data_IF_101899376379
#
_entry.id   IF_101899376379
#
_cell.length_a   1.000
_cell.length_b   1.000
_cell.length_c   1.000
_cell.angle_alpha   90.00
_cell.angle_beta   90.00
_cell.angle_gamma   90.00
#
_symmetry.space_group_name_H-M   'P 1'
#
loop_
_entity.id
_entity.type
_entity.pdbx_description
1 polymer ?
#
# COMPACT_ATOMS: atom_id res chain seq x y z
N UNK A 1 5.57 -3.70 14.25
CA UNK A 1 4.42 -3.22 13.83
C UNK A 1 3.14 -2.56 13.86
N UNK A 2 4.42 -0.95 14.32
CA UNK A 2 3.31 0.28 14.84
C UNK A 2 2.53 0.88 13.52
N UNK A 3 2.89 0.98 12.79
CA UNK A 3 2.22 1.43 11.22
C UNK A 3 1.11 0.41 11.02
N UNK A 4 1.39 -0.65 10.88
CA UNK A 4 0.06 -1.73 10.47
C UNK A 4 -1.39 -1.74 12.07
N UNK A 5 -0.93 -1.63 12.93
CA UNK A 5 -2.02 -1.36 14.22
C UNK A 5 -2.46 0.19 13.59
N UNK A 6 -1.50 1.66 13.34
CA UNK A 6 -2.97 2.16 13.30
C UNK A 6 -3.15 2.45 12.05
N UNK A 7 -3.22 1.51 11.22
CA UNK A 7 -4.21 1.25 10.34
C UNK A 7 -5.49 0.69 10.63
N UNK A 8 -5.63 0.11 11.79
CA UNK A 8 -6.81 -0.98 12.39
C UNK A 8 -7.88 -0.55 12.10
N UNK A 9 -8.60 0.77 12.47
CA UNK A 9 -9.25 1.37 12.35
C UNK A 9 -10.40 1.98 11.25
N UNK A 10 -9.29 2.07 9.70
CA UNK A 10 -9.79 2.19 9.23
C UNK A 10 -9.46 1.33 8.29
N UNK A 11 -9.41 0.25 8.51
CA UNK A 11 -9.76 -1.33 8.04
C UNK A 11 -11.11 -0.96 8.49
N UNK A 12 -12.32 -1.14 9.86
CA UNK A 12 -13.36 -0.99 9.91
C UNK A 12 -14.29 -0.18 9.38
N UNK A 13 -13.70 1.01 9.25
CA UNK A 13 -14.31 2.63 8.52
C UNK A 13 -13.93 2.00 7.01
N UNK A 14 -13.77 0.99 6.27
CA UNK A 14 -14.23 0.56 5.09
C UNK A 14 -15.18 -0.06 4.56
N UNK A 15 -15.24 -1.07 5.54
CA UNK A 15 -15.99 -1.80 5.32
C UNK A 15 -17.76 -0.97 6.16
N UNK A 16 -17.54 -0.36 6.88
CA UNK A 16 -19.15 0.71 7.36
C UNK A 16 -19.22 1.81 6.34
N UNK A 17 -18.33 2.42 5.64
CA UNK A 17 -18.19 3.36 4.62
C UNK A 17 -19.33 2.25 3.39
N UNK A 18 -19.36 1.07 3.08
CA UNK A 18 -19.83 0.18 2.06
C UNK A 18 -21.17 0.35 2.26
N UNK A 19 -21.67 0.12 3.89
CA UNK A 19 -22.96 0.05 4.44
C UNK A 19 -23.69 1.50 4.76
N UNK A 20 -22.56 2.31 4.62
CA UNK A 20 -23.35 3.87 4.63
C UNK A 20 -23.62 4.36 3.77
N UNK A 21 -23.01 3.57 2.43
CA UNK A 21 -23.27 4.12 1.11
C UNK A 21 -24.85 3.56 0.23
N UNK A 22 -24.36 2.29 1.06
CA UNK A 22 -26.01 1.16 0.57
C UNK A 22 -27.31 1.56 1.27
N UNK A 23 -27.35 2.47 2.73
CA UNK A 23 -28.20 3.40 3.21
C UNK A 23 -28.72 5.19 2.97
N UNK A 24 -27.87 5.54 2.03
CA UNK A 24 -27.19 6.68 1.74
C UNK A 24 -27.29 7.54 2.86
N UNK A 25 -26.37 7.29 3.88
CA UNK A 25 -26.23 7.63 5.23
C UNK A 25 -24.59 8.97 4.80
N UNK A 26 -24.71 10.25 4.66
CA UNK A 26 -23.87 10.94 4.41
C UNK A 26 -22.86 11.15 5.38
N UNK A 27 -23.87 11.13 6.80
CA UNK A 27 -23.35 11.84 7.86
C UNK A 27 -22.05 10.58 8.19
N UNK A 28 -22.60 9.09 8.20
CA UNK A 28 -21.63 8.20 8.18
C UNK A 28 -20.32 7.81 7.20
N UNK A 29 -20.41 8.31 5.98
CA UNK A 29 -19.68 8.41 4.71
C UNK A 29 -18.51 9.45 5.79
N UNK A 30 -19.18 10.35 5.69
CA UNK A 30 -18.13 11.49 6.24
C UNK A 30 -17.08 10.60 7.47
N UNK A 31 -17.75 10.34 8.42
CA UNK A 31 -17.16 9.95 9.63
C UNK A 31 -16.07 8.52 9.18
N UNK A 32 -16.65 8.07 8.49
CA UNK A 32 -15.68 6.31 7.99
C UNK A 32 -14.34 7.25 7.00
N UNK A 33 -14.70 8.14 5.75
CA UNK A 33 -13.80 8.94 5.43
C UNK A 33 -13.11 10.04 6.70
N UNK A 34 -12.98 10.50 7.40
CA UNK A 34 -12.31 11.25 7.80
C UNK A 34 -11.24 10.08 8.93
N UNK A 35 -12.03 9.07 9.55
CA UNK A 35 -11.20 8.17 9.95
C UNK A 35 -10.08 7.09 9.34
N UNK A 36 -10.43 7.18 7.92
CA UNK A 36 -9.34 6.63 7.04
C UNK A 36 -8.11 7.68 6.78
N UNK A 37 -8.54 8.87 7.25
CA UNK A 37 -7.72 10.27 6.95
C UNK A 37 -6.84 10.12 8.08
N UNK A 38 -7.06 10.02 9.41
CA UNK A 38 -6.94 9.80 10.38
C UNK A 38 -5.86 9.03 10.61
N UNK A 39 -6.29 7.67 10.01
CA UNK A 39 -5.07 6.16 10.26
C UNK A 39 -3.81 6.44 9.45
N UNK A 40 -4.30 7.22 7.63
CA UNK A 40 -3.27 7.56 7.62
C UNK A 40 -2.13 8.74 7.25
N UNK A 41 -2.59 9.88 8.10
CA UNK A 41 -2.35 10.57 8.38
C UNK A 41 -0.92 10.05 9.99
N UNK A 42 -1.73 9.32 10.91
CA UNK A 42 -0.98 8.28 12.05
C UNK A 42 -0.17 7.56 11.17
N UNK A 43 -0.26 6.90 10.32
CA UNK A 43 0.57 6.01 9.74
C UNK A 43 1.87 6.64 9.39
N UNK A 44 1.61 8.09 8.22
CA UNK A 44 2.97 8.75 7.97
C UNK A 44 3.60 9.40 9.14
N UNK A 45 2.94 9.73 10.30
CA UNK A 45 3.80 10.08 11.03
C UNK A 45 4.69 9.57 11.84
N UNK A 46 4.43 8.03 12.36
CA UNK A 46 5.03 6.79 12.68
C UNK A 46 5.87 6.65 12.16
N UNK A 47 6.14 6.70 10.39
CA UNK A 47 6.82 6.36 9.37
C UNK A 47 8.18 7.17 9.54
N UNK A 48 7.85 8.07 9.72
CA UNK A 48 9.23 8.94 10.18
C UNK A 48 9.50 8.95 11.61
N UNK A 49 9.06 8.09 12.45
CA UNK A 49 10.27 8.04 13.62
C UNK A 49 11.17 7.15 13.28
N UNK A 50 11.03 6.50 11.78
CA UNK A 50 12.80 5.57 11.43
C UNK A 50 13.49 6.42 11.36
N UNK A 51 13.34 7.93 11.32
CA UNK A 51 14.78 8.74 11.07
C UNK A 51 15.49 8.66 12.46
N UNK A 52 14.41 8.78 13.20
CA UNK A 52 15.28 9.06 14.89
C UNK A 52 15.54 7.59 15.19
N UNK A 53 15.16 6.03 14.73
CA UNK A 53 15.23 4.66 15.35
C UNK A 53 16.29 3.94 14.84
N UNK A 54 16.39 4.50 13.62
CA UNK A 54 17.09 3.70 12.77
C UNK A 54 17.73 4.59 11.89
N UNK A 55 19.41 4.14 12.17
CA UNK A 55 20.65 4.76 11.56
C UNK A 55 20.69 3.91 9.83
N UNK A 56 20.27 4.84 8.99
CA UNK A 56 20.64 4.47 7.72
C UNK A 56 21.63 3.90 7.02
N UNK A 57 22.86 3.97 7.42
CA UNK A 57 24.07 2.95 7.06
C UNK A 57 24.00 1.86 7.65
N UNK A 58 23.59 1.49 9.14
CA UNK A 58 23.32 0.14 9.48
C UNK A 58 22.31 -0.48 8.96
N UNK A 59 20.65 0.47 8.61
CA UNK A 59 19.85 -0.45 8.02
C UNK A 59 20.70 -0.89 6.47
N UNK A 60 21.20 -0.45 5.79
CA UNK A 60 21.42 -0.64 4.14
C UNK A 60 22.88 -1.64 4.62
N UNK A 61 23.42 -1.46 4.76
CA UNK A 61 24.64 -2.20 4.97
C UNK A 61 25.13 -3.51 5.53
N UNK A 62 24.06 -3.41 7.09
CA UNK A 62 23.78 -4.64 8.26
C UNK A 62 22.65 -5.32 8.13
N UNK A 63 21.48 -4.63 7.83
CA UNK A 63 20.00 -5.24 8.09
C UNK A 63 19.73 -5.50 6.58
N UNK A 64 19.65 -4.52 5.77
CA UNK A 64 19.14 -5.25 4.72
C UNK A 64 19.39 -6.51 3.66
N UNK A 65 20.97 -6.71 3.97
CA UNK A 65 21.18 -7.61 3.07
C UNK A 65 20.14 -9.03 3.72
N UNK A 66 19.34 -9.60 5.20
CA UNK A 66 18.73 -10.30 5.10
C UNK A 66 17.66 -9.97 5.11
N UNK A 67 16.78 -9.16 4.39
CA UNK A 67 15.81 -8.93 4.07
C UNK A 67 15.63 -9.47 2.75
N UNK A 68 17.05 -9.27 1.42
CA UNK A 68 17.56 -9.79 0.63
C UNK A 68 16.50 -11.35 -0.16
N UNK A 69 15.65 -11.07 -0.99
CA UNK A 69 15.38 -12.35 -1.25
C UNK A 69 16.24 -13.13 -2.12
N UNK A 70 16.42 -14.89 -3.13
CA UNK A 70 17.51 -15.54 -3.13
C UNK A 70 17.44 -14.94 -4.92
N UNK A 71 18.33 -14.84 -6.11
CA UNK A 71 18.24 -14.79 -7.32
C UNK A 71 18.59 -15.83 -7.74
N UNK A 72 19.70 -16.26 -6.72
CA UNK A 72 20.49 -18.05 -7.77
C UNK A 72 19.63 -19.38 -7.12
N UNK A 73 18.84 -18.78 -6.67
CA UNK A 73 17.29 -20.00 -5.46
C UNK A 73 17.74 -20.68 -4.40
N UNK A 74 16.71 -21.24 -3.56
CA UNK A 74 17.41 -22.01 -2.97
C UNK A 74 16.88 -23.55 -2.47
N UNK A 75 17.55 -24.48 -2.94
CA UNK A 75 17.33 -26.19 -2.49
C UNK A 75 16.51 -25.98 -1.21
N UNK A 76 15.06 -26.45 -0.93
CA UNK A 76 15.24 -26.94 0.46
C UNK A 76 15.36 -28.41 0.96
N UNK A 77 16.46 -29.01 1.46
CA UNK A 77 16.52 -30.59 1.82
C UNK A 77 15.19 -30.85 2.78
N UNK A 78 15.23 -31.95 2.28
CA UNK A 78 14.00 -32.84 2.84
C UNK A 78 12.85 -32.55 2.79
N UNK A 79 12.31 -31.76 1.54
CA UNK A 79 10.98 -31.65 1.04
C UNK A 79 11.04 -32.80 0.23
N UNK A 80 9.81 -32.77 -0.95
CA UNK A 80 9.25 -33.63 -1.76
C UNK A 80 10.15 -33.79 -3.03
N UNK A 81 10.75 -32.19 -3.27
CA UNK A 81 11.40 -31.51 -4.36
C UNK A 81 12.48 -31.31 -4.11
N UNK A 82 13.86 -31.58 -3.54
CA UNK A 82 15.08 -31.46 -2.88
C UNK A 82 16.02 -30.93 -3.97
N UNK A 83 15.98 -31.43 -5.12
CA UNK A 83 16.74 -30.83 -6.35
C UNK A 83 16.16 -29.42 -6.88
N UNK A 84 14.91 -29.46 -6.79
CA UNK A 84 14.36 -28.05 -7.05
C UNK A 84 14.88 -26.85 -6.85
N UNK A 85 15.06 -25.94 -6.85
CA UNK A 85 15.94 -24.66 -7.21
C UNK A 85 14.98 -23.38 -6.83
N UNK A 86 14.46 -23.07 -5.87
CA UNK A 86 13.44 -22.11 -5.95
C UNK A 86 13.71 -20.70 -5.54
N UNK A 87 13.29 -19.71 -6.45
CA UNK A 87 13.39 -18.34 -6.22
C UNK A 87 12.39 -17.23 -5.56
N UNK A 88 12.88 -16.86 -4.14
CA UNK A 88 12.14 -16.05 -3.63
C UNK A 88 12.11 -14.64 -3.37
N UNK A 89 11.60 -13.58 -3.91
CA UNK A 89 11.86 -12.26 -3.92
C UNK A 89 11.75 -11.85 -2.38
N UNK A 90 12.66 -11.32 -2.09
CA UNK A 90 12.65 -10.29 -0.80
C UNK A 90 11.76 -9.65 0.21
N UNK A 91 11.77 -9.53 1.54
CA UNK A 91 11.10 -8.70 2.57
C UNK A 91 10.90 -7.39 1.37
N UNK A 92 9.20 -7.22 1.26
CA UNK A 92 8.89 -5.39 0.80
C UNK A 92 7.86 -4.84 1.62
N UNK A 93 7.60 -4.00 1.61
CA UNK A 93 6.34 -2.93 2.52
C UNK A 93 5.47 -3.11 1.43
N UNK A 94 5.66 -3.68 0.01
CA UNK A 94 4.29 -4.00 -0.87
C UNK A 94 3.71 -5.43 -0.32
N UNK A 95 4.24 -6.08 0.26
CA UNK A 95 3.47 -7.05 0.83
C UNK A 95 2.26 -7.00 1.84
N UNK A 96 2.22 -5.66 2.89
CA UNK A 96 1.39 -5.16 3.10
C UNK A 96 -0.16 -4.83 2.56
N UNK A 97 -1.40 -5.77 2.76
CA UNK A 97 -2.57 -5.25 2.66
C UNK A 97 -2.98 -4.51 3.01
N UNK A 98 -2.55 -3.36 3.62
CA UNK A 98 -3.06 -2.07 3.86
C UNK A 98 -3.28 -0.63 2.79
N UNK A 99 -2.29 -0.82 2.21
CA UNK A 99 -1.57 0.79 1.22
C UNK A 99 -2.83 -0.17 -0.46
N UNK A 100 -3.09 -1.43 -0.37
CA UNK A 100 -3.87 -2.35 -1.21
C UNK A 100 -5.29 -1.73 -0.89
N UNK A 101 -5.34 -2.02 0.23
CA UNK A 101 -6.93 -1.54 0.73
C UNK A 101 -7.55 -0.47 0.68
N UNK A 102 -6.51 0.68 0.82
CA UNK A 102 -7.35 2.06 0.92
C UNK A 102 -6.77 2.13 -1.00
N UNK A 103 -6.07 2.13 -1.27
CA UNK A 103 -6.33 1.88 -2.84
C UNK A 103 -7.48 1.56 -3.69
N UNK A 104 -8.19 0.37 -3.12
CA UNK A 104 -9.43 -0.63 -3.49
C UNK A 104 -10.42 0.89 -2.80
N UNK A 105 -10.18 1.08 -1.63
CA UNK A 105 -11.47 1.43 -1.17
C UNK A 105 -11.62 3.37 -1.66
N UNK A 106 -11.03 3.83 -2.25
CA UNK A 106 -10.48 5.60 -2.89
C UNK A 106 -10.96 4.96 -4.68
N UNK A 107 -10.53 3.86 -4.91
CA UNK A 107 -11.19 3.40 -6.19
C UNK A 107 -9.80 3.80 -7.16
N UNK A 108 -8.59 4.30 -6.42
CA UNK A 108 -7.23 4.28 -7.34
C UNK A 108 -7.28 2.89 -7.69
N UNK A 109 -6.88 2.88 -8.92
CA UNK A 109 -6.15 1.51 -10.17
C UNK A 109 -5.07 2.07 -10.77
N UNK A 110 -3.83 1.15 -10.27
CA UNK A 110 -2.41 0.99 -10.53
C UNK A 110 -3.01 0.93 -11.47
N UNK A 111 -1.19 0.89 -13.10
CA UNK A 111 -1.36 0.52 -13.81
C UNK A 111 -0.05 0.35 -14.94
N UNK A 112 0.30 -0.39 -15.76
CA UNK A 112 1.32 -1.39 -16.27
C UNK A 112 2.14 -2.10 -15.60
N UNK A 113 3.61 -2.24 -15.36
CA UNK A 113 4.34 -2.20 -14.61
C UNK A 113 4.61 -2.80 -13.33
N UNK A 114 3.47 -1.46 -12.29
CA UNK A 114 3.35 -0.79 -11.31
C UNK A 114 2.61 -2.34 -10.57
N UNK A 115 1.18 -2.35 -11.52
CA UNK A 115 0.34 -3.20 -11.14
C UNK A 115 0.66 -4.58 -11.43
N UNK A 116 1.29 -5.06 -12.04
CA UNK A 116 1.93 -6.92 -12.03
C UNK A 116 2.85 -7.04 -11.59
N UNK A 117 3.73 -5.85 -11.16
CA UNK A 117 4.64 -6.18 -9.52
C UNK A 117 4.01 -6.23 -8.18
N UNK A 118 2.93 -5.36 -8.15
CA UNK A 118 2.45 -5.33 -6.73
C UNK A 118 1.28 -6.70 -7.04
N UNK A 119 0.67 -7.15 -7.82
CA UNK A 119 0.27 -8.42 -7.98
C UNK A 119 0.49 -9.26 -8.14
N UNK A 120 2.03 -9.85 -8.74
CA UNK A 120 3.04 -10.35 -8.31
C UNK A 120 3.37 -10.61 -6.82
N UNK A 121 3.09 -9.90 -5.98
CA UNK A 121 3.34 -9.49 -4.45
C UNK A 121 2.23 -10.08 -3.60
N UNK A 122 1.32 -9.64 -4.11
CA UNK A 122 0.01 -10.35 -2.96
C UNK A 122 0.11 -11.85 -2.76
N UNK A 123 0.65 -12.84 -3.64
CA UNK A 123 0.67 -14.39 -2.97
C UNK A 123 1.30 -13.95 -1.92
N UNK A 124 2.24 -13.81 -1.42
CA UNK A 124 2.93 -13.16 -0.31
C UNK A 124 2.02 -12.74 1.13
N UNK A 125 0.51 -12.40 0.64
CA UNK A 125 -0.26 -12.03 2.14
C UNK A 125 -0.26 -13.09 2.17
N UNK A 126 -1.34 -13.38 4.00
CA UNK A 126 -1.95 -14.42 3.98
C UNK A 126 -3.09 -14.46 3.19
N UNK A 127 -3.65 -15.70 3.22
CA UNK A 127 -4.70 -16.04 2.17
C UNK A 127 -6.38 -15.48 2.13
N UNK A 128 -6.12 -15.42 3.80
CA UNK A 128 -7.35 -14.85 4.33
C UNK A 128 -7.10 -12.76 4.21
N UNK A 129 -6.37 -12.59 3.63
CA UNK A 129 -5.93 -10.98 3.70
C UNK A 129 -6.24 -11.32 1.74
N UNK A 130 -5.88 -11.47 1.25
CA UNK A 130 -6.15 -11.64 0.19
C UNK A 130 -7.35 -12.31 -0.43
N UNK A 131 -8.30 -12.55 0.27
CA UNK A 131 -9.61 -12.76 0.12
C UNK A 131 -10.27 -12.01 0.23
N UNK A 132 -9.80 -11.02 1.96
CA UNK A 132 -10.99 -9.78 2.08
C UNK A 132 -10.44 -8.51 1.16
N UNK A 133 -9.06 -8.66 0.54
CA UNK A 133 -9.08 -7.02 -0.44
C UNK A 133 -9.95 -7.41 -1.62
N UNK A 134 -10.06 -8.87 -2.22
CA UNK A 134 -11.20 -9.53 -3.55
C UNK A 134 -12.38 -8.91 -3.40
N UNK A 135 -13.08 -9.40 -1.88
CA UNK A 135 -14.78 -9.13 -1.76
C UNK A 135 -14.33 -7.68 -1.43
N UNK A 136 -13.94 -7.06 -0.79
CA UNK A 136 -13.99 -5.56 -0.88
C UNK A 136 -13.62 -4.94 -2.08
N UNK A 137 -13.27 -5.51 -3.25
CA UNK A 137 -13.06 -5.19 -4.32
C UNK A 137 -14.10 -5.36 -5.41
N UNK A 138 -14.91 -6.34 -4.94
CA UNK A 138 -15.96 -7.20 -5.50
C UNK A 138 -17.40 -6.30 -5.47
N UNK A 139 -17.34 -5.68 -3.91
CA UNK A 139 -18.73 -4.78 -3.13
C UNK A 139 -17.78 -3.51 -3.72
N UNK A 140 -17.18 -2.76 -4.01
CA UNK A 140 -16.89 -1.68 -4.48
C UNK A 140 -17.07 -1.58 -5.97
N UNK A 141 -16.75 -2.53 -6.83
CA UNK A 141 -17.03 -2.45 -8.08
C UNK A 141 -18.41 -2.70 -8.93
N UNK A 142 -19.48 -1.89 -8.84
CA UNK A 142 -20.58 -2.13 -8.70
C UNK A 142 -21.34 -1.64 -10.28
N UNK A 143 -20.81 -1.15 -11.07
CA UNK A 143 -21.22 -0.47 -12.61
C UNK A 143 -20.25 -0.91 -13.78
N UNK A 144 -20.78 -1.13 -14.50
CA UNK A 144 -20.32 -1.89 -16.23
C UNK A 144 -19.11 -0.48 -16.17
N UNK A 145 -18.94 0.46 -15.93
CA UNK A 145 -17.55 1.17 -16.29
C UNK A 145 -16.94 1.50 -15.40
N UNK A 146 -16.68 0.62 -14.41
CA UNK A 146 -15.48 0.29 -13.32
C UNK A 146 -15.43 1.27 -12.51
N UNK A 147 -16.03 2.23 -12.13
CA UNK A 147 -16.05 3.23 -11.27
C UNK A 147 -16.14 2.96 -9.45
N UNK A 148 -15.55 3.14 -8.42
CA UNK A 148 -15.68 2.91 -7.20
C UNK A 148 -16.81 3.59 -6.74
N UNK A 149 -17.78 2.76 -5.84
CA UNK A 149 -19.01 3.24 -5.89
C UNK A 149 -18.98 4.26 -4.49
N UNK A 150 -17.67 4.79 -4.04
CA UNK A 150 -17.33 5.75 -3.21
C UNK A 150 -17.13 6.97 -3.95
N UNK A 151 -16.22 7.12 -5.16
CA UNK A 151 -16.62 8.47 -6.10
C UNK A 151 -17.43 8.41 -6.61
N UNK A 152 -17.77 7.38 -7.17
CA UNK A 152 -19.75 7.93 -7.82
C UNK A 152 -20.47 8.71 -6.49
N UNK A 153 -20.20 8.14 -5.41
CA UNK A 153 -21.39 8.60 -3.98
C UNK A 153 -20.87 10.05 -3.79
N UNK A 154 -19.39 10.31 -3.52
CA UNK A 154 -18.91 11.86 -3.55
C UNK A 154 -19.23 12.20 -4.24
N UNK A 155 -19.40 12.08 -5.83
CA UNK A 155 -19.01 13.44 -6.76
C UNK A 155 -20.85 13.52 -6.49
N UNK A 156 -21.88 12.87 -6.16
CA UNK A 156 -23.23 13.43 -6.37
C UNK A 156 -23.28 14.08 -4.77
N UNK A 157 -22.64 14.01 -4.07
CA UNK A 157 -22.74 14.04 -2.66
C UNK A 157 -21.54 15.55 -2.74
N UNK A 158 -21.11 17.01 -2.74
CA UNK A 158 -20.37 17.89 -2.18
C UNK A 158 -19.77 17.59 -1.04
N UNK A 159 -20.51 17.49 0.42
CA UNK A 159 -19.91 17.67 1.75
C UNK A 159 -19.14 16.30 1.69
N UNK A 160 -19.12 15.36 1.11
CA UNK A 160 -18.58 14.45 1.04
C UNK A 160 -17.41 14.50 0.29
N UNK A 161 -16.81 15.46 -0.57
CA UNK A 161 -16.03 15.40 -1.80
C UNK A 161 -14.65 15.83 -0.83
N UNK A 162 -14.52 16.78 -0.15
CA UNK A 162 -12.97 17.16 0.88
C UNK A 162 -12.94 16.14 1.87
N UNK A 163 -13.58 15.63 2.54
CA UNK A 163 -13.48 13.86 2.93
C UNK A 163 -12.60 13.23 2.16
N UNK A 164 -13.22 12.97 1.09
CA UNK A 164 -12.33 11.89 0.24
C UNK A 164 -11.28 12.41 -0.47
N UNK A 165 -11.06 13.92 -0.59
CA UNK A 165 -10.28 14.38 -1.11
C UNK A 165 -8.88 14.32 -0.16
N UNK A 166 -9.29 14.40 1.36
CA UNK A 166 -8.27 14.55 2.59
C UNK A 166 -7.78 13.11 2.60
N UNK A 167 -8.62 12.19 2.28
CA UNK A 167 -8.22 10.54 2.18
C UNK A 167 -7.02 10.70 1.32
N UNK A 168 -7.21 11.31 0.12
CA UNK A 168 -6.61 11.12 -1.45
C UNK A 168 -4.78 11.92 -0.71
N UNK A 169 -5.30 13.08 0.19
CA UNK A 169 -3.89 14.04 0.13
C UNK A 169 -3.24 12.31 0.84
N UNK A 170 -3.47 12.45 2.32
CA UNK A 170 -3.21 11.65 3.35
C UNK A 170 -1.88 10.50 2.38
N UNK A 171 -2.94 9.64 1.54
CA UNK A 171 -2.19 8.81 0.81
C UNK A 171 -1.14 9.00 0.11
N UNK A 172 -1.33 10.77 -0.30
CA UNK A 172 0.10 11.14 -1.79
C UNK A 172 1.19 11.07 0.11
N UNK A 173 0.90 11.54 0.80
CA UNK A 173 2.03 12.42 1.83
C UNK A 173 2.83 10.32 2.38
N UNK A 174 1.71 9.75 3.03
CA UNK A 174 2.13 8.70 3.13
C UNK A 174 3.42 7.96 2.34
N UNK A 175 2.86 8.05 0.85
CA UNK A 175 3.76 7.39 -0.56
C UNK A 175 4.94 8.17 -0.61
N UNK A 176 4.77 9.66 -0.20
CA UNK A 176 5.72 10.32 -0.66
C UNK A 176 6.94 10.13 1.05
N UNK A 177 6.34 10.19 1.50
CA UNK A 177 7.37 9.85 2.97
C UNK A 177 8.20 8.54 2.92
N UNK A 178 7.56 7.10 2.56
CA UNK A 178 8.10 6.25 1.42
C UNK A 178 9.11 6.57 0.67
N UNK A 179 8.78 7.05 -0.57
CA UNK A 179 9.99 7.33 -1.34
C UNK A 179 11.09 8.41 -0.53
N UNK A 180 10.96 9.31 0.45
CA UNK A 180 11.77 10.03 0.88
C UNK A 180 12.86 8.90 2.16
N UNK A 181 11.92 7.94 2.63
CA UNK A 181 12.69 7.10 3.78
C UNK A 181 13.47 5.95 2.46
N UNK A 182 13.42 5.41 1.26
CA UNK A 182 13.78 4.94 0.41
C UNK A 182 15.40 5.70 -0.20
N UNK A 183 14.88 6.86 -0.44
CA UNK A 183 16.24 7.41 -0.73
C UNK A 183 17.28 7.77 0.27
N UNK A 184 16.94 8.12 1.36
CA UNK A 184 17.64 8.18 2.74
C UNK A 184 18.19 7.11 3.23
N UNK A 185 17.85 5.88 2.71
CA UNK A 185 18.25 4.77 3.57
C UNK A 185 18.33 3.83 2.45
N UNK A 186 18.42 3.84 1.19
CA UNK A 186 18.84 2.95 0.24
C UNK A 186 19.96 3.72 -1.20
N UNK A 187 19.38 4.57 -1.50
CA UNK A 187 19.67 5.15 -2.80
C UNK A 187 20.98 6.21 -1.97
N UNK A 188 20.99 7.42 -0.77
CA UNK A 188 22.11 7.88 -0.51
C UNK A 188 23.52 7.25 0.17
N UNK A 189 23.05 5.76 1.21
CA UNK A 189 24.12 5.26 1.82
C UNK A 189 24.69 4.19 0.55
N UNK A 190 24.15 3.70 -0.49
CA UNK A 190 24.19 3.11 -2.25
C UNK A 190 25.64 3.99 -2.72
N UNK A 191 25.08 5.41 -2.45
CA UNK A 191 25.84 6.46 -3.43
C UNK A 191 25.19 6.60 -4.71
N UNK A 192 24.27 6.20 -4.69
CA UNK A 192 23.11 6.25 -5.81
C UNK A 192 23.54 5.43 -6.73
N UNK A 193 23.82 3.69 -6.38
CA UNK A 193 24.11 2.96 -7.14
C UNK A 193 23.32 1.63 -6.90
N UNK A 194 22.44 2.29 -5.95
CA UNK A 194 20.84 1.12 -6.05
C UNK A 194 20.27 1.23 -6.78
N UNK A 195 19.60 0.37 -7.84
CA UNK A 195 18.53 0.36 -8.68
C UNK A 195 17.50 -0.27 -8.28
N UNK A 196 17.32 -1.48 -7.52
CA UNK A 196 16.56 -2.53 -7.03
C UNK A 196 16.22 -2.24 -5.58
N UNK A 197 14.90 -2.71 -4.99
CA UNK A 197 14.73 -2.93 -3.76
C UNK A 197 14.55 -4.03 -3.21
N UNK A 198 14.74 -4.71 -1.89
CA UNK A 198 14.70 -6.06 -1.68
C UNK A 198 13.73 -7.38 -2.00
N UNK A 199 12.14 -6.09 -2.64
CA UNK A 199 11.35 -6.97 -3.22
C UNK A 199 11.69 -7.19 -5.22
N UNK A 200 12.54 -6.81 -5.02
CA UNK A 200 13.28 -6.92 -6.75
C UNK A 200 12.79 -5.71 -7.49
N UNK A 201 11.92 -4.91 -7.26
CA UNK A 201 11.79 -3.60 -7.62
C UNK A 201 12.32 -2.51 -8.12
N UNK A 202 12.48 -1.73 -9.47
CA UNK A 202 12.97 -0.89 -9.37
C UNK A 202 12.71 0.47 -8.83
N UNK A 203 13.47 0.73 -8.18
CA UNK A 203 13.28 1.91 -6.91
C UNK A 203 12.78 2.78 -7.99
N UNK A 204 13.35 3.37 -8.88
CA UNK A 204 12.96 4.89 -9.83
C UNK A 204 11.86 4.53 -9.89
N UNK A 205 10.86 3.65 -10.62
CA UNK A 205 10.23 3.49 -11.66
C UNK A 205 8.55 3.29 -10.47
N UNK A 206 9.28 2.42 -9.37
CA UNK A 206 7.75 1.96 -8.78
C UNK A 206 7.49 2.75 -7.32
N UNK A 207 8.18 3.96 -7.35
CA UNK A 207 7.93 4.66 -6.50
C UNK A 207 7.05 5.77 -6.81
N UNK A 208 7.67 6.55 -7.87
CA UNK A 208 7.15 7.93 -8.18
C UNK A 208 5.80 7.55 -9.08
N UNK A 209 5.34 6.81 -9.94
CA UNK A 209 3.76 6.42 -10.33
C UNK A 209 3.16 6.06 -9.79
N UNK A 210 2.97 5.56 -8.35
CA UNK A 210 2.10 5.38 -7.39
C UNK A 210 1.52 6.90 -6.71
N UNK A 211 2.50 7.92 -6.96
CA UNK A 211 2.33 9.03 -6.46
C UNK A 211 1.20 9.89 -7.14
N UNK A 212 1.49 10.03 -8.25
CA UNK A 212 1.00 10.79 -9.44
C UNK A 212 -0.45 10.25 -9.66
N UNK A 213 -0.64 8.84 -9.88
CA UNK A 213 -1.78 8.25 -10.00
C UNK A 213 -2.88 8.17 -8.85
N UNK A 214 -2.20 8.33 -7.53
CA UNK A 214 -2.99 8.68 -6.30
C UNK A 214 -3.79 10.52 -6.36
N UNK A 215 -2.59 11.15 -7.00
CA UNK A 215 -2.45 12.35 -6.76
C UNK A 215 -3.96 13.22 -8.17
N UNK A 216 -3.63 12.06 -8.94
CA UNK A 216 -4.82 12.15 -10.08
C UNK A 216 -6.33 11.82 -9.80
N UNK A 217 -6.52 10.92 -8.76
CA UNK A 217 -7.88 10.24 -8.30
C UNK A 217 -8.38 11.54 -7.52
N UNK A 218 -8.29 12.76 -6.75
CA UNK A 218 -8.58 13.49 -6.39
C UNK A 218 -9.39 14.38 -7.19
N UNK A 219 -11.17 14.75 -6.27
CA UNK A 219 -12.15 15.29 -7.52
C UNK A 219 -12.40 16.67 -7.44
#
# INVERSE_FOLDING_TARGET
MRIELAAAPGIQAVVDCIEAIKKDDQQEVMRCLKIVTDCISSMTGIMKEMYQECNPSVFYNKLRVFFSGSKEGIQYEGTEDPDTWRTYPGASGVQSSIIPLFDIFLGIELEGGTKSFLDGMKIRMPLEHRQFLTDIKNEYKKDEFSHSILRTYVQLHSCSKDAYNSCVIALVAFRQEHIDLVTNYISKPSNDTATEGTGGSSLKIFLTKPIEKTESFKL
#
